data_IF_053941767041
#
_entry.id   IF_053941767041
#
_cell.length_a   1.000
_cell.length_b   1.000
_cell.length_c   1.000
_cell.angle_alpha   90.00
_cell.angle_beta   90.00
_cell.angle_gamma   90.00
#
_symmetry.space_group_name_H-M   'P 1'
#
loop_
_entity.id
_entity.type
_entity.pdbx_description
1 polymer ?
#
# COMPACT_ATOMS: atom_id res chain seq x y z
N UNK A 1 3.88 13.57 -24.31
CA UNK A 1 4.42 14.77 -22.33
C UNK A 1 5.73 14.31 -22.15
N UNK A 2 6.38 15.00 -21.87
CA UNK A 2 7.79 15.04 -20.79
C UNK A 2 7.89 14.30 -19.95
N UNK A 3 8.98 13.62 -19.58
CA UNK A 3 10.04 13.21 -18.67
C UNK A 3 8.83 13.50 -17.14
N UNK A 4 7.51 12.73 -16.50
CA UNK A 4 7.42 12.93 -15.52
C UNK A 4 8.38 12.63 -14.10
N UNK A 5 9.09 14.38 -13.86
CA UNK A 5 10.01 14.08 -12.70
C UNK A 5 9.41 14.60 -10.97
N UNK A 6 9.31 13.34 -10.78
CA UNK A 6 8.90 13.82 -9.37
C UNK A 6 9.98 14.54 -8.16
N UNK A 7 9.84 15.16 -7.02
CA UNK A 7 10.47 15.30 -6.22
C UNK A 7 10.08 14.44 -4.96
N UNK A 8 11.27 13.92 -4.84
CA UNK A 8 11.58 13.26 -3.38
C UNK A 8 10.95 13.48 -2.44
N UNK A 9 9.98 14.64 -2.22
CA UNK A 9 8.78 14.76 -1.11
C UNK A 9 7.58 14.21 -1.56
N UNK A 10 7.31 14.35 -2.54
CA UNK A 10 6.43 14.17 -3.57
C UNK A 10 6.12 12.49 -3.54
N UNK A 11 7.11 12.05 -3.81
CA UNK A 11 7.20 10.56 -3.91
C UNK A 11 6.94 9.73 -2.79
N UNK A 12 7.65 10.33 -1.43
CA UNK A 12 7.61 10.07 0.13
C UNK A 12 6.43 10.26 0.25
N UNK A 13 5.95 11.46 0.25
CA UNK A 13 4.27 11.72 0.30
C UNK A 13 3.38 10.69 0.03
N UNK A 14 3.31 10.85 -1.43
CA UNK A 14 2.42 9.86 -2.38
C UNK A 14 2.32 8.40 -1.60
N UNK A 15 3.87 7.71 -1.63
CA UNK A 15 3.89 6.57 -1.39
C UNK A 15 3.57 6.09 -0.04
N UNK A 16 3.52 6.84 1.20
CA UNK A 16 2.99 6.73 2.46
C UNK A 16 1.94 6.93 2.50
N UNK A 17 0.98 7.78 1.56
CA UNK A 17 -0.28 7.79 1.75
C UNK A 17 -0.98 6.61 1.25
N UNK A 18 -0.64 6.47 0.32
CA UNK A 18 -1.31 5.13 -0.86
C UNK A 18 -0.86 3.73 -0.05
N UNK A 19 0.08 3.37 0.53
CA UNK A 19 0.02 2.15 1.24
C UNK A 19 -0.27 2.33 2.87
N UNK A 20 -0.42 3.46 3.68
CA UNK A 20 -0.85 3.19 5.12
C UNK A 20 -2.21 2.98 4.76
N UNK A 21 -2.62 4.29 3.81
CA UNK A 21 -4.31 4.35 3.99
C UNK A 21 -5.49 2.96 4.10
N UNK A 22 -4.88 1.75 3.19
CA UNK A 22 -5.54 0.54 3.10
C UNK A 22 -4.40 -0.31 4.52
N UNK A 23 -3.63 -0.10 4.78
CA UNK A 23 -3.08 -0.72 6.24
C UNK A 23 -3.83 -0.59 7.38
N UNK A 24 -4.68 0.94 7.33
CA UNK A 24 -5.51 0.82 8.76
C UNK A 24 -6.82 0.01 8.31
N UNK A 25 -7.22 0.10 7.13
CA UNK A 25 -8.89 -0.07 7.00
C UNK A 25 -8.63 -1.85 7.40
N UNK A 26 -7.69 -2.92 6.85
CA UNK A 26 -7.60 -3.93 6.93
C UNK A 26 -6.62 -4.56 7.59
N UNK A 27 -5.05 -4.35 7.44
CA UNK A 27 -4.27 -5.01 7.34
C UNK A 27 -4.52 -5.08 9.53
N UNK A 28 -4.65 -4.10 9.62
CA UNK A 28 -4.92 -3.85 11.13
C UNK A 28 -5.60 -4.77 11.72
N UNK A 29 -6.91 -4.92 11.31
CA UNK A 29 -8.13 -6.21 11.88
C UNK A 29 -6.94 -7.29 11.86
N UNK A 30 -5.95 -7.86 10.58
CA UNK A 30 -6.04 -9.43 10.34
C UNK A 30 -4.88 -9.30 11.46
N UNK A 31 -3.77 -8.41 11.30
CA UNK A 31 -2.91 -8.55 12.47
C UNK A 31 -3.44 -8.89 13.83
N UNK A 32 -4.41 -8.23 14.31
CA UNK A 32 -5.04 -7.78 15.98
C UNK A 32 -5.96 -9.35 15.61
N UNK A 33 -6.22 -9.83 14.54
CA UNK A 33 -6.82 -11.31 14.60
C UNK A 33 -6.07 -12.51 14.61
N UNK A 34 -5.06 -12.62 14.51
CA UNK A 34 -3.66 -13.31 14.50
C UNK A 34 -2.81 -13.04 16.04
N UNK A 35 -2.06 -11.78 16.56
CA UNK A 35 -1.29 -12.44 17.61
C UNK A 35 -2.40 -11.17 18.49
N UNK A 36 -3.44 -10.55 18.60
CA UNK A 36 -4.35 -10.02 19.83
C UNK A 36 -3.29 -9.03 20.10
N UNK A 37 -3.18 -9.11 21.31
CA UNK A 37 -2.46 -8.11 22.40
C UNK A 37 -1.01 -7.15 21.92
N UNK A 38 -0.96 -8.71 21.30
CA UNK A 38 1.09 -8.80 20.94
C UNK A 38 1.09 -8.21 19.06
N UNK A 39 0.10 -7.66 18.70
CA UNK A 39 -0.37 -6.89 17.48
C UNK A 39 1.17 -5.77 17.24
N UNK A 40 1.58 -5.09 18.33
CA UNK A 40 2.57 -4.27 18.15
C UNK A 40 3.87 -4.68 18.17
N UNK A 41 4.30 -6.13 18.51
CA UNK A 41 4.95 -6.67 18.44
C UNK A 41 5.36 -7.61 17.20
N UNK A 42 4.47 -7.97 16.46
CA UNK A 42 4.08 -8.45 15.18
C UNK A 42 4.88 -7.37 14.05
N UNK A 43 4.36 -5.95 14.60
CA UNK A 43 4.84 -5.14 13.48
C UNK A 43 6.57 -4.90 13.64
N UNK A 44 7.15 -4.82 14.97
CA UNK A 44 8.67 -4.91 15.28
C UNK A 44 9.47 -6.18 14.68
N UNK A 45 9.03 -7.19 14.55
CA UNK A 45 9.36 -8.55 13.67
C UNK A 45 8.96 -8.23 12.33
N UNK A 46 7.85 -7.84 11.55
CA UNK A 46 7.57 -7.07 10.37
C UNK A 46 8.76 -6.35 9.68
N UNK A 47 9.34 -4.85 10.41
CA UNK A 47 10.38 -4.56 10.41
C UNK A 47 11.40 -4.64 9.82
N UNK A 48 12.01 -5.92 10.26
CA UNK A 48 13.67 -6.72 9.91
C UNK A 48 13.45 -6.75 8.38
N UNK A 49 12.46 -7.51 7.98
CA UNK A 49 12.23 -8.34 6.66
C UNK A 49 11.95 -7.07 5.36
N UNK A 50 11.11 -6.12 5.93
CA UNK A 50 11.10 -4.59 5.39
C UNK A 50 12.42 -3.60 5.20
N UNK A 51 12.53 -3.32 6.35
CA UNK A 51 13.95 -2.83 6.37
C UNK A 51 15.10 -3.89 4.74
N UNK A 52 15.10 -4.94 5.23
CA UNK A 52 15.85 -5.56 3.91
C UNK A 52 15.64 -5.57 2.64
N UNK A 53 13.88 -5.51 2.46
CA UNK A 53 13.27 -5.35 1.22
C UNK A 53 13.73 -4.23 0.55
N UNK A 54 13.51 -2.77 1.90
CA UNK A 54 14.40 -1.35 1.48
C UNK A 54 15.69 -1.46 1.34
N UNK A 55 16.24 -1.88 1.54
CA UNK A 55 17.74 -1.62 1.04
C UNK A 55 17.97 -2.66 0.08
N UNK A 56 17.33 -3.70 -0.92
CA UNK A 56 17.26 -4.16 -2.04
C UNK A 56 16.73 -3.19 -2.51
N UNK A 57 15.47 -2.50 -2.87
CA UNK A 57 14.75 -1.71 -3.47
C UNK A 57 15.91 -0.44 -4.09
N UNK A 58 16.64 -0.14 -2.99
CA UNK A 58 17.32 1.26 -2.73
C UNK A 58 18.52 0.78 -3.65
N UNK A 59 18.98 -0.42 -3.28
CA UNK A 59 20.24 -0.50 -4.76
C UNK A 59 19.94 -0.71 -5.49
N UNK A 60 18.94 -1.41 -6.22
CA UNK A 60 18.10 -1.51 -7.10
C UNK A 60 18.00 -0.10 -8.34
N UNK A 61 17.36 0.74 -7.54
CA UNK A 61 17.29 2.21 -7.80
C UNK A 61 19.07 2.81 -8.12
N UNK A 62 20.09 2.30 -7.03
CA UNK A 62 21.51 3.36 -6.98
C UNK A 62 21.99 2.58 -8.32
N UNK A 63 21.77 1.38 -8.69
CA UNK A 63 22.75 0.46 -9.53
C UNK A 63 22.00 0.95 -10.81
N UNK A 64 21.15 0.89 -10.78
CA UNK A 64 20.37 1.31 -12.45
C UNK A 64 19.25 2.61 -12.41
N UNK A 65 19.70 3.34 -12.17
CA UNK A 65 18.96 5.12 -12.13
C UNK A 65 17.84 4.88 -12.79
N UNK A 66 16.58 5.46 -13.03
CA UNK A 66 15.65 5.59 -13.84
C UNK A 66 15.15 4.05 -14.35
N UNK A 67 15.63 2.72 -14.01
CA UNK A 67 14.97 1.66 -14.99
C UNK A 67 13.64 1.18 -14.34
N UNK A 68 13.25 1.00 -14.67
CA UNK A 68 12.20 0.07 -13.89
C UNK A 68 12.39 -1.04 -14.37
N UNK A 69 11.78 -2.19 -12.90
CA UNK A 69 11.73 -3.54 -12.73
C UNK A 69 11.33 -4.44 -13.89
N UNK A 70 10.43 -3.82 -14.95
CA UNK A 70 10.39 -4.81 -15.94
C UNK A 70 11.32 -4.28 -16.91
N UNK A 71 11.36 -3.44 -17.42
CA UNK A 71 12.51 -2.58 -18.02
C UNK A 71 14.05 -3.28 -17.53
N UNK A 72 14.36 -3.56 -16.61
CA UNK A 72 15.22 -4.33 -16.15
C UNK A 72 15.86 -5.83 -16.30
N UNK A 73 14.47 -6.62 -16.28
CA UNK A 73 14.05 -7.72 -15.89
C UNK A 73 14.02 -7.83 -18.00
N UNK A 74 13.55 -6.99 -18.69
CA UNK A 74 13.97 -6.94 -20.21
C UNK A 74 15.09 -7.45 -20.88
N UNK A 75 15.95 -6.74 -19.83
CA UNK A 75 17.35 -6.43 -19.97
C UNK A 75 18.36 -7.54 -19.46
N UNK A 76 18.24 -7.68 -18.72
CA UNK A 76 18.50 -9.28 -18.08
C UNK A 76 18.40 -10.32 -18.34
N UNK A 77 17.29 -10.83 -18.32
CA UNK A 77 16.85 -12.36 -19.00
C UNK A 77 15.86 -12.17 -20.25
N UNK A 78 15.78 -11.03 -20.77
CA UNK A 78 14.87 -10.96 -22.58
C UNK A 78 13.78 -10.63 -22.43
N UNK A 79 13.42 -9.82 -23.66
CA UNK A 79 12.16 -9.69 -23.52
C UNK A 79 10.63 -10.28 -23.11
N UNK A 80 10.57 -11.21 -23.19
CA UNK A 80 9.26 -12.10 -22.51
C UNK A 80 9.13 -12.03 -20.89
N UNK A 81 10.83 -12.29 -20.07
CA UNK A 81 10.96 -11.75 -18.97
C UNK A 81 10.57 -10.70 -18.49
N UNK A 82 10.67 -8.85 -19.08
CA UNK A 82 9.71 -7.75 -19.36
C UNK A 82 8.44 -7.95 -19.13
N UNK A 83 7.90 -8.42 -20.31
CA UNK A 83 6.70 -8.66 -20.26
C UNK A 83 6.05 -9.25 -19.60
N UNK A 84 6.37 -10.37 -19.01
CA UNK A 84 6.19 -11.30 -17.66
C UNK A 84 5.64 -10.46 -16.79
N UNK A 85 7.04 -9.80 -16.04
CA UNK A 85 6.89 -8.89 -15.12
C UNK A 85 5.83 -7.33 -15.31
N UNK A 86 5.72 -6.68 -16.29
CA UNK A 86 4.81 -5.85 -16.67
C UNK A 86 3.46 -6.52 -16.30
N UNK A 87 3.15 -7.58 -16.82
CA UNK A 87 1.60 -8.17 -16.64
C UNK A 87 1.68 -8.55 -15.51
N UNK A 88 2.03 -9.12 -14.71
CA UNK A 88 2.26 -9.32 -13.20
C UNK A 88 2.49 -8.27 -12.34
N UNK A 89 3.08 -7.03 -12.34
CA UNK A 89 2.43 -5.82 -11.32
C UNK A 89 1.42 -5.50 -12.14
N UNK A 90 1.20 -5.16 -13.56
CA UNK A 90 -0.01 -4.69 -14.10
C UNK A 90 -1.55 -5.45 -13.47
N UNK A 91 -1.51 -6.20 -13.23
CA UNK A 91 -2.74 -7.34 -12.86
C UNK A 91 -2.86 -7.33 -10.84
N UNK A 92 -1.40 -7.02 -10.24
CA UNK A 92 -1.18 -7.07 -8.85
C UNK A 92 -1.79 -5.76 -8.72
N UNK A 93 -1.61 -4.80 -8.88
CA UNK A 93 -2.00 -3.49 -8.45
C UNK A 93 -3.96 -3.02 -8.72
N UNK A 94 -3.74 -3.75 -10.06
CA UNK A 94 -5.13 -4.13 -10.48
C UNK A 94 -6.41 -4.28 -9.35
N UNK A 95 -5.64 -5.78 -8.95
CA UNK A 95 -6.63 -6.24 -7.78
C UNK A 95 -6.74 -5.27 -6.84
N UNK A 96 -5.39 -4.94 -6.59
CA UNK A 96 -5.45 -4.12 -4.98
C UNK A 96 -6.01 -3.06 -4.99
N UNK A 97 -6.45 -2.29 -6.40
CA UNK A 97 -7.28 -0.86 -6.39
C UNK A 97 -8.33 -1.58 -6.46
N UNK A 98 -8.89 -2.62 -6.91
CA UNK A 98 -10.32 -3.26 -7.35
C UNK A 98 -10.54 -3.41 -5.01
N UNK A 99 -9.81 -4.33 -5.01
CA UNK A 99 -9.65 -4.39 -3.23
C UNK A 99 -10.36 -2.87 -2.47
N UNK A 100 -9.54 -1.98 -2.92
CA UNK A 100 -9.14 -0.83 -1.82
C UNK A 100 -10.54 -0.34 -2.23
N UNK A 101 -11.57 -0.57 -3.57
CA UNK A 101 -12.41 0.14 -3.92
C UNK A 101 -13.76 -0.10 -3.34
N UNK A 102 -13.83 -1.63 -3.34
CA UNK A 102 -14.70 -2.55 -2.75
C UNK A 102 -14.60 -2.14 -1.00
N UNK A 103 -14.05 -1.97 -0.35
CA UNK A 103 -13.93 -1.51 0.83
C UNK A 103 -14.32 -0.59 1.49
N UNK A 104 -13.74 0.77 0.11
CA UNK A 104 -14.03 2.06 0.63
C UNK A 104 -15.17 2.37 0.54
N UNK A 105 -16.10 1.39 -0.99
CA UNK A 105 -18.03 1.54 -0.77
C UNK A 105 -18.62 1.10 0.04
N UNK A 106 -17.96 -0.16 1.00
CA UNK A 106 -18.97 -0.92 1.90
C UNK A 106 -18.66 0.09 3.34
N UNK A 107 -17.38 0.70 3.54
CA UNK A 107 -17.38 1.42 4.90
C UNK A 107 -18.04 2.87 4.55
N UNK A 108 -17.99 2.95 3.47
CA UNK A 108 -19.29 4.59 3.01
C UNK A 108 -20.52 4.67 3.53
N UNK A 109 -21.14 3.51 2.90
CA UNK A 109 -22.36 3.07 3.44
C UNK A 109 -22.35 2.52 5.22
N UNK A 110 -21.64 1.80 5.80
CA UNK A 110 -21.27 1.54 6.98
C UNK A 110 -21.78 2.82 7.95
N UNK A 111 -20.75 4.45 7.19
CA UNK A 111 -20.14 4.85 8.10
C UNK A 111 -21.15 6.40 7.50
N UNK A 112 -21.97 6.52 6.76
CA UNK A 112 -23.17 7.96 6.41
C UNK A 112 -24.44 7.12 6.01
N UNK A 113 -24.21 6.54 5.15
CA UNK A 113 -25.91 6.15 4.44
C UNK A 113 -25.92 4.70 3.75
N UNK A 114 -26.70 3.88 4.53
CA UNK A 114 -26.46 2.37 4.15
C UNK A 114 -27.64 2.50 2.72
N UNK A 115 -28.24 3.24 2.49
CA UNK A 115 -29.26 3.22 1.09
C UNK A 115 -29.15 3.58 0.39
N UNK A 116 -27.93 4.50 0.26
CA UNK A 116 -26.83 4.59 -1.27
C UNK A 116 -26.52 3.83 -1.96
N UNK A 117 -27.34 3.30 -3.17
CA UNK A 117 -26.57 1.75 -3.77
C UNK A 117 -25.02 1.46 -4.30
N UNK A 118 -24.80 0.71 -3.87
CA UNK A 118 -22.82 0.69 -3.79
C UNK A 118 -22.94 0.75 -5.00
N UNK A 119 -22.90 0.04 -6.07
CA UNK A 119 -22.63 0.19 -7.62
C UNK A 119 -22.61 2.05 -7.51
N UNK A 120 -23.68 3.12 -7.52
CA UNK A 120 -23.46 4.30 -7.55
C UNK A 120 -22.54 4.71 -7.47
N UNK A 121 -21.82 4.75 -6.01
CA UNK A 121 -20.69 4.56 -5.08
C UNK A 121 -19.37 4.39 -5.54
N UNK A 122 -19.64 2.68 -6.62
CA UNK A 122 -18.38 2.29 -6.93
C UNK A 122 -18.25 3.03 -8.78
N UNK A 123 -19.55 3.83 -9.38
CA UNK A 123 -19.32 4.67 -10.23
C UNK A 123 -18.78 5.61 -10.18
N UNK A 124 -19.13 6.32 -8.70
CA UNK A 124 -18.84 8.02 -8.72
C UNK A 124 -17.34 7.83 -8.13
N UNK A 125 -16.70 6.70 -7.53
CA UNK A 125 -15.45 6.74 -7.01
C UNK A 125 -14.14 6.66 -7.96
N UNK A 126 -14.88 5.72 -9.50
CA UNK A 126 -14.05 5.15 -10.46
C UNK A 126 -13.68 6.67 -11.24
N UNK A 127 -15.30 7.41 -11.22
CA UNK A 127 -14.78 8.13 -12.35
C UNK A 127 -13.84 9.40 -11.42
N UNK A 128 -13.78 9.74 -10.37
CA UNK A 128 -13.17 10.43 -9.99
C UNK A 128 -11.70 9.83 -10.23
N UNK A 129 -11.73 8.76 -10.33
CA UNK A 129 -10.03 7.86 -9.77
C UNK A 129 -9.71 7.86 -11.39
N UNK A 130 -10.68 7.56 -12.33
CA UNK A 130 -9.96 7.90 -14.03
C UNK A 130 -9.25 9.09 -14.20
N UNK A 131 -10.29 10.06 -13.78
CA UNK A 131 -10.25 11.55 -13.50
C UNK A 131 -8.71 11.91 -13.40
N UNK A 132 -8.33 11.66 -11.76
CA UNK A 132 -7.15 11.70 -11.29
C UNK A 132 -5.92 11.52 -12.04
N UNK A 133 -6.00 9.93 -12.54
CA UNK A 133 -5.23 9.25 -13.25
C UNK A 133 -4.87 10.03 -14.91
N UNK A 134 -6.26 10.56 -15.52
CA UNK A 134 -6.09 11.14 -16.64
C UNK A 134 -4.88 12.59 -16.55
N UNK A 135 -5.76 13.00 -15.24
CA UNK A 135 -4.85 14.34 -15.36
C UNK A 135 -3.12 14.22 -14.34
N UNK A 136 -2.81 12.64 -14.91
CA UNK A 136 -0.80 12.18 -14.61
C UNK A 136 -0.64 12.68 -13.14
N UNK A 137 -0.01 11.66 -12.82
CA UNK A 137 1.13 10.99 -11.49
C UNK A 137 1.24 12.51 -11.13
N UNK A 138 2.16 13.44 -11.47
CA UNK A 138 2.20 14.49 -10.73
C UNK A 138 1.44 15.58 -10.08
N UNK A 139 0.17 15.20 -10.78
CA UNK A 139 -0.75 15.72 -10.19
C UNK A 139 -1.71 15.18 -8.55
N UNK A 140 -1.26 13.69 -8.68
CA UNK A 140 -1.88 13.03 -7.69
C UNK A 140 -0.86 13.56 -6.50
N UNK A 141 0.18 13.87 -6.67
CA UNK A 141 1.77 13.49 -5.84
C UNK A 141 1.55 14.81 -5.22
N UNK A 142 1.17 15.94 -6.17
CA UNK A 142 0.93 17.90 -5.27
C UNK A 142 -0.29 17.86 -4.46
N UNK A 143 -1.11 17.37 -5.17
CA UNK A 143 -2.35 16.90 -3.92
C UNK A 143 -2.24 16.46 -2.69
N UNK A 144 -1.57 15.48 -2.85
CA UNK A 144 -0.93 14.09 -1.60
C UNK A 144 -0.16 14.72 -0.94
N UNK A 145 1.12 15.72 -1.20
CA UNK A 145 2.08 16.65 -0.69
C UNK A 145 1.10 17.54 0.73
N UNK A 146 -0.09 18.06 0.23
CA UNK A 146 -1.36 18.60 0.66
C UNK A 146 -2.05 18.33 1.44
N UNK A 147 -2.33 17.09 1.51
CA UNK A 147 -3.40 16.13 2.44
C UNK A 147 -2.88 15.20 2.86
N UNK A 148 -1.69 14.61 3.03
CA UNK A 148 -0.72 13.31 3.96
C UNK A 148 -0.55 14.51 5.21
N UNK A 149 0.05 16.14 5.59
CA UNK A 149 0.87 16.49 6.66
C UNK A 149 -0.60 16.89 7.56
N UNK A 150 -1.81 16.62 6.67
CA UNK A 150 -2.92 17.33 7.50
C UNK A 150 -3.51 16.13 8.19
N UNK A 151 -3.59 14.93 7.39
CA UNK A 151 -3.90 13.52 7.82
C UNK A 151 -2.66 13.24 9.15
N UNK A 152 -1.71 13.33 8.55
CA UNK A 152 -0.86 13.14 10.12
C UNK A 152 -1.06 13.47 11.42
N UNK A 153 -1.47 14.98 11.31
CA UNK A 153 -1.54 15.91 12.15
C UNK A 153 -3.23 15.34 12.79
N UNK A 154 -3.75 15.37 12.10
CA UNK A 154 -5.20 15.26 12.30
C UNK A 154 -5.47 13.31 13.03
N UNK A 155 -4.69 12.76 12.67
CA UNK A 155 -4.72 11.17 13.16
C UNK A 155 -3.61 11.99 14.16
N UNK A 156 -2.49 12.33 14.54
CA UNK A 156 -2.09 12.40 16.00
C UNK A 156 -2.89 12.79 16.83
N UNK A 157 -3.26 14.23 16.86
CA UNK A 157 -4.22 14.62 17.28
C UNK A 157 -5.50 13.60 18.04
N UNK A 158 -6.00 12.67 17.36
CA UNK A 158 -6.91 11.90 17.62
C UNK A 158 -6.41 11.08 18.18
N UNK A 159 -4.90 10.23 18.21
CA UNK A 159 -4.33 9.86 19.08
C UNK A 159 -4.38 10.29 20.75
N UNK A 160 -3.76 11.96 20.69
CA UNK A 160 -3.62 12.72 21.56
C UNK A 160 -5.12 12.47 22.66
N UNK A 161 -6.26 12.83 21.62
CA UNK A 161 -7.25 12.99 22.51
C UNK A 161 -7.67 11.77 23.11
N UNK A 162 -7.63 10.81 22.66
CA UNK A 162 -7.86 9.61 23.47
C UNK A 162 -7.25 8.75 24.54
N UNK A 163 -5.74 9.70 24.85
CA UNK A 163 -5.05 9.29 25.55
C UNK A 163 -5.09 8.65 26.72
N UNK A 164 -6.16 9.25 27.39
CA UNK A 164 -6.80 9.34 28.90
C UNK A 164 -7.74 8.20 29.04
N UNK A 165 -8.29 7.77 27.59
CA UNK A 165 -9.32 6.37 27.99
C UNK A 165 -8.67 5.20 27.48
N UNK A 166 -6.85 5.17 27.29
CA UNK A 166 -6.58 4.22 26.78
C UNK A 166 -5.44 3.44 28.16
N UNK A 167 -6.44 2.33 28.43
CA UNK A 167 -5.79 1.47 29.47
C UNK A 167 -5.13 0.49 28.68
N UNK A 168 -3.52 0.81 29.13
CA UNK A 168 -2.11 0.34 28.55
C UNK A 168 -2.28 -1.09 29.07
N UNK A 169 -2.37 -0.96 29.85
CA UNK A 169 -1.74 -2.26 31.13
C UNK A 169 -2.45 -3.67 30.30
N UNK A 170 -3.87 -3.58 29.47
CA UNK A 170 -4.78 -4.26 28.27
C UNK A 170 -3.63 -4.99 27.29
N UNK A 171 -2.22 -4.26 27.10
CA UNK A 171 -1.32 -4.95 26.32
C UNK A 171 0.00 -5.97 27.39
N UNK A 172 -0.80 -5.96 28.10
CA UNK A 172 0.09 -7.51 29.44
C UNK A 172 -1.04 -8.85 29.68
N UNK A 173 -0.09 -9.44 29.75
CA UNK A 173 0.88 -10.16 29.77
C UNK A 173 1.85 -10.03 28.65
N UNK A 174 2.96 -9.46 28.15
CA UNK A 174 3.50 -10.21 26.90
C UNK A 174 3.66 -11.18 26.77
N UNK A 175 3.41 -11.73 24.75
CA UNK A 175 3.58 -13.14 24.35
C UNK A 175 3.26 -14.36 25.48
N UNK A 176 1.90 -14.14 25.99
CA UNK A 176 1.25 -14.97 26.59
C UNK A 176 1.04 -16.52 25.96
N UNK A 177 0.72 -16.18 24.75
CA UNK A 177 0.46 -17.14 23.32
C UNK A 177 1.42 -17.49 22.71
N UNK A 178 3.10 -17.25 23.28
CA UNK A 178 4.14 -17.67 22.70
C UNK A 178 4.51 -16.91 21.38
N UNK A 179 5.19 -16.70 20.70
CA UNK A 179 5.98 -16.11 19.59
C UNK A 179 5.22 -16.36 17.99
N UNK A 180 4.52 -17.86 18.16
CA UNK A 180 3.65 -17.81 16.93
C UNK A 180 2.77 -17.34 16.07
N UNK A 181 1.85 -16.83 17.25
CA UNK A 181 0.85 -15.55 16.84
C UNK A 181 1.63 -14.62 16.32
N UNK A 182 2.41 -14.05 17.13
CA UNK A 182 3.10 -12.41 16.34
C UNK A 182 4.04 -13.14 15.20
N UNK A 183 4.72 -13.88 15.12
CA UNK A 183 5.01 -14.44 13.78
C UNK A 183 4.11 -14.25 12.42
N UNK A 184 2.68 -15.04 12.78
CA UNK A 184 1.52 -15.21 12.24
C UNK A 184 1.06 -13.80 12.02
N UNK A 185 0.93 -12.56 13.08
CA UNK A 185 0.64 -11.24 12.82
C UNK A 185 1.81 -10.59 12.29
N UNK A 186 2.82 -11.05 11.57
CA UNK A 186 3.76 -10.13 10.98
C UNK A 186 3.68 -10.38 9.78
N UNK A 187 3.04 -11.99 9.26
CA UNK A 187 2.84 -11.98 7.76
C UNK A 187 1.96 -10.56 6.95
N UNK A 188 0.96 -10.36 7.39
CA UNK A 188 -0.21 -9.37 6.72
C UNK A 188 0.71 -8.16 6.48
N UNK A 189 1.37 -7.77 7.65
CA UNK A 189 2.34 -6.63 7.72
C UNK A 189 3.49 -6.56 6.81
N UNK A 190 4.26 -7.72 6.52
CA UNK A 190 4.88 -8.18 5.53
C UNK A 190 4.41 -8.29 3.98
N UNK A 191 3.17 -8.75 3.77
CA UNK A 191 2.61 -8.32 2.75
C UNK A 191 2.18 -6.82 2.04
N UNK A 192 2.11 -6.08 3.55
CA UNK A 192 1.84 -4.22 3.15
C UNK A 192 3.01 -3.61 3.20
N UNK A 193 4.27 -4.48 3.34
CA UNK A 193 6.21 -3.88 3.14
C UNK A 193 6.19 -4.16 1.74
N UNK A 194 5.92 -5.19 1.13
CA UNK A 194 5.80 -5.28 -0.01
C UNK A 194 5.59 -5.00 -0.77
N UNK A 195 4.35 -3.63 -1.09
CA UNK A 195 4.11 -2.91 -2.22
C UNK A 195 4.60 -1.96 -2.09
N UNK A 196 5.46 -1.75 -1.36
CA UNK A 196 6.52 -0.68 -1.77
C UNK A 196 7.56 -0.75 -2.52
N UNK A 197 7.29 -2.35 -3.26
CA UNK A 197 7.80 -2.66 -4.82
C UNK A 197 7.46 -1.42 -5.72
N UNK A 198 6.48 -0.84 -5.39
CA UNK A 198 5.77 -0.10 -6.39
C UNK A 198 6.81 1.13 -6.87
N UNK A 199 7.54 1.24 -5.52
CA UNK A 199 8.73 2.56 -6.17
C UNK A 199 9.89 2.15 -7.17
N UNK A 200 9.93 0.73 -7.50
CA UNK A 200 11.10 0.19 -8.06
C UNK A 200 10.49 -0.16 -9.11
N UNK A 201 8.52 -0.43 -9.27
CA UNK A 201 7.89 -0.26 -10.37
C UNK A 201 8.32 0.94 -11.20
N UNK A 202 8.00 1.89 -10.57
CA UNK A 202 8.10 3.30 -11.46
C UNK A 202 9.44 4.36 -11.19
N UNK A 203 10.37 3.46 -11.24
CA UNK A 203 11.73 3.96 -11.14
C UNK A 203 11.90 4.31 -11.82
N UNK A 204 11.52 4.92 -13.20
CA UNK A 204 11.97 5.24 -14.48
C UNK A 204 10.86 6.72 -14.55
N UNK A 205 9.79 7.60 -13.14
CA UNK A 205 9.72 8.58 -13.22
C UNK A 205 10.05 9.49 -11.90
N UNK A 206 11.26 8.80 -11.47
CA UNK A 206 12.02 9.51 -10.62
C UNK A 206 13.23 10.20 -10.91
N UNK A 207 13.41 10.89 -10.47
CA UNK A 207 14.96 11.91 -11.29
C UNK A 207 16.34 11.17 -10.97
N UNK A 208 16.28 10.81 -9.63
CA UNK A 208 17.57 10.27 -8.88
C UNK A 208 17.30 8.71 -8.37
N UNK A 209 18.42 7.96 -8.26
CA UNK A 209 18.38 6.81 -7.80
C UNK A 209 18.51 7.06 -6.31
N UNK A 210 19.30 8.41 -5.96
CA UNK A 210 19.34 8.26 -4.59
C UNK A 210 18.32 8.46 -3.85
N UNK A 211 17.57 9.35 -4.68
CA UNK A 211 16.03 9.61 -3.79
C UNK A 211 15.29 8.73 -3.83
N UNK A 212 14.86 7.89 -4.47
CA UNK A 212 14.34 6.41 -4.39
C UNK A 212 14.61 4.89 -2.85
N UNK A 213 16.06 5.13 -2.74
CA UNK A 213 16.85 4.67 -1.43
C UNK A 213 16.14 5.31 -0.19
N UNK A 214 16.36 7.24 -0.44
CA UNK A 214 16.13 7.28 0.43
C UNK A 214 14.92 7.68 1.05
N UNK A 215 13.61 7.69 0.17
CA UNK A 215 12.58 7.49 0.12
C UNK A 215 11.72 6.02 0.58
N UNK A 216 12.55 5.18 0.27
CA UNK A 216 12.00 3.70 0.72
C UNK A 216 12.73 3.35 2.11
N UNK A 217 13.78 3.97 2.55
CA UNK A 217 13.92 3.80 4.21
C UNK A 217 13.17 4.76 5.37
N UNK A 218 12.77 5.85 4.72
CA UNK A 218 11.96 6.74 5.39
C UNK A 218 10.66 5.87 5.21
N UNK A 219 9.80 5.72 4.01
CA UNK A 219 8.31 5.33 4.57
C UNK A 219 8.49 3.97 5.28
N UNK A 220 9.56 3.15 5.64
CA UNK A 220 9.60 2.28 6.47
C UNK A 220 9.16 2.77 7.66
N UNK A 221 10.29 3.60 7.90
CA UNK A 221 10.18 3.74 9.20
C UNK A 221 9.33 4.84 9.53
N UNK A 222 8.48 5.66 8.48
CA UNK A 222 7.23 6.33 9.13
C UNK A 222 6.04 5.11 9.47
N UNK A 223 6.02 4.29 8.83
CA UNK A 223 5.57 3.12 8.92
C UNK A 223 5.11 2.65 10.11
N UNK A 224 6.56 2.04 10.53
CA UNK A 224 6.80 1.53 12.01
C UNK A 224 6.18 2.27 12.61
N UNK A 225 6.21 3.78 12.96
CA UNK A 225 5.79 4.87 13.36
C UNK A 225 4.39 4.76 13.48
N UNK A 226 3.53 4.72 11.90
CA UNK A 226 2.17 4.90 11.95
C UNK A 226 1.39 4.25 12.69
N UNK A 227 1.81 2.85 12.55
CA UNK A 227 1.20 1.55 12.64
C UNK A 227 1.36 1.52 14.55
N UNK A 228 2.13 1.90 15.20
CA UNK A 228 2.24 1.85 16.65
C UNK A 228 0.37 1.62 17.83
N UNK A 229 0.43 2.87 17.22
CA UNK A 229 -1.08 3.95 17.85
C UNK A 229 -2.23 2.58 16.89
N UNK A 230 -2.47 2.26 16.08
CA UNK A 230 -3.70 1.97 15.45
C UNK A 230 -3.64 -0.34 15.82
N UNK A 231 -2.74 -0.60 16.43
CA UNK A 231 -1.92 -1.75 16.52
C UNK A 231 -2.48 -2.33 17.95
N UNK A 232 -2.21 -0.88 19.00
CA UNK A 232 -2.02 -0.91 20.58
C UNK A 232 -3.41 -0.27 20.63
N UNK A 233 -4.04 1.10 20.41
CA UNK A 233 -4.97 1.55 20.30
C UNK A 233 -6.43 0.58 20.66
N UNK A 234 -6.99 0.24 19.51
CA UNK A 234 -7.80 -1.00 19.94
C UNK A 234 -8.16 -1.81 20.99
N UNK A 235 -7.28 -2.46 21.52
CA UNK A 235 -6.56 -3.06 22.56
C UNK A 235 -6.88 -2.58 23.70
N UNK A 236 -6.09 -1.17 23.85
CA UNK A 236 -6.27 0.01 25.09
C UNK A 236 -7.08 -0.08 25.37
N UNK A 237 -7.93 0.58 24.20
CA UNK A 237 -9.75 0.99 24.64
C UNK A 237 -11.03 -0.23 24.53
N UNK A 238 -10.94 -1.16 23.52
CA UNK A 238 -11.83 -2.12 23.75
C UNK A 238 -11.50 -3.56 24.15
N UNK A 239 -10.05 -3.85 24.59
CA UNK A 239 -9.57 -5.13 25.02
C UNK A 239 -9.40 -6.16 23.88
N UNK A 240 -8.66 -6.98 24.15
CA UNK A 240 -8.17 -7.78 23.26
C UNK A 240 -9.40 -8.63 22.25
N UNK A 241 -9.98 -9.28 23.55
CA UNK A 241 -11.12 -10.26 22.51
C UNK A 241 -12.07 -9.27 21.22
N UNK A 242 -12.24 -7.93 21.71
CA UNK A 242 -13.15 -7.11 20.89
C UNK A 242 -12.59 -7.10 19.87
N UNK A 243 -10.93 -6.25 20.40
CA UNK A 243 -10.43 -5.95 18.86
C UNK A 243 -9.98 -6.76 18.05
N UNK A 244 -9.93 -8.08 18.24
CA UNK A 244 -8.97 -9.15 17.34
C UNK A 244 -10.14 -9.39 16.58
N UNK A 245 -11.79 -9.56 17.29
CA UNK A 245 -13.08 -9.17 16.14
C UNK A 245 -13.35 -8.71 15.20
N UNK A 246 -13.26 -7.12 15.56
CA UNK A 246 -14.03 -6.43 14.78
C UNK A 246 -13.73 -5.81 13.98
N UNK A 247 -13.97 -5.92 12.55
CA UNK A 247 -13.75 -4.95 11.55
C UNK A 247 -13.47 -3.39 11.67
N UNK A 248 -12.73 -3.71 10.83
CA UNK A 248 -12.10 -1.27 11.05
C UNK A 248 -12.22 -1.25 12.60
N UNK A 249 -11.17 -1.80 13.01
CA UNK A 249 -10.67 -1.43 15.00
C UNK A 249 -10.53 -0.11 15.36
N UNK A 250 -9.72 0.68 14.58
CA UNK A 250 -8.83 1.76 14.35
C UNK A 250 -10.21 3.02 14.48
N UNK A 251 -11.46 2.46 13.69
CA UNK A 251 -12.72 3.37 13.70
C UNK A 251 -13.26 2.68 14.71
N UNK A 252 -13.29 1.49 15.34
CA UNK A 252 -14.63 1.54 16.06
C UNK A 252 -13.76 1.79 17.81
N UNK A 253 -12.59 1.51 17.83
CA UNK A 253 -11.93 3.02 19.23
C UNK A 253 -12.23 4.36 19.23
N UNK A 254 -12.23 4.62 17.65
CA UNK A 254 -12.73 6.29 17.70
C UNK A 254 -14.36 6.76 18.06
N UNK A 255 -14.83 5.61 17.69
CA UNK A 255 -16.17 5.57 17.60
C UNK A 255 -16.89 5.48 19.21
N UNK A 256 -16.00 4.65 19.39
CA UNK A 256 -16.44 3.74 21.12
C UNK A 256 -15.60 4.79 22.47
N UNK A 257 -14.29 5.49 21.88
CA UNK A 257 -14.28 6.68 22.77
C UNK A 257 -14.91 8.04 23.48
N UNK A 258 -15.16 7.65 24.09
CA UNK A 258 -16.18 8.95 24.83
C UNK A 258 -15.96 10.45 24.54
N UNK A 259 -14.77 10.81 24.92
CA UNK A 259 -13.91 11.81 24.16
C UNK A 259 -13.75 11.93 22.28
N UNK A 260 -14.11 10.92 21.62
CA UNK A 260 -13.47 10.93 20.23
C UNK A 260 -14.93 10.91 19.45
N UNK A 261 -16.20 10.60 20.08
CA UNK A 261 -17.05 9.91 19.29
C UNK A 261 -18.18 10.94 18.39
N UNK A 262 -17.58 12.68 18.68
CA UNK A 262 -17.67 13.59 17.84
C UNK A 262 -16.68 13.66 16.53
N UNK A 263 -15.82 13.19 17.04
CA UNK A 263 -14.59 13.22 15.82
C UNK A 263 -14.79 11.93 14.90
N UNK A 264 -15.46 11.21 15.12
CA UNK A 264 -15.95 10.14 14.33
C UNK A 264 -15.40 10.59 12.16
N UNK A 265 -16.23 11.63 11.62
CA UNK A 265 -16.20 12.21 10.71
C UNK A 265 -15.09 12.25 10.30
N UNK A 266 -13.91 13.05 10.97
CA UNK A 266 -12.64 13.18 11.12
C UNK A 266 -11.93 11.37 10.64
N UNK A 267 -11.85 10.55 11.00
CA UNK A 267 -11.89 9.48 11.13
C UNK A 267 -12.13 8.47 9.49
N UNK A 268 -13.40 9.12 9.44
CA UNK A 268 -14.05 8.64 7.61
C UNK A 268 -12.89 9.66 6.77
N UNK A 269 -12.74 11.07 6.76
CA UNK A 269 -12.10 11.61 5.88
C UNK A 269 -10.71 11.20 5.94
N UNK A 270 -9.99 10.89 6.58
CA UNK A 270 -8.69 10.43 6.71
C UNK A 270 -8.51 8.67 5.86
N UNK A 271 -10.00 8.17 6.03
CA UNK A 271 -9.78 6.88 5.51
C UNK A 271 -10.13 6.85 4.04
N UNK A 272 -11.05 7.97 3.85
CA UNK A 272 -11.69 8.43 2.33
C UNK A 272 -10.24 8.69 1.45
N UNK A 273 -9.51 10.22 2.04
CA UNK A 273 -8.34 10.24 1.39
C UNK A 273 -7.28 9.09 1.43
N UNK A 274 -6.66 8.45 2.29
CA UNK A 274 -5.85 7.67 2.07
C UNK A 274 -6.40 6.30 1.00
N UNK A 275 -7.47 5.94 1.43
CA UNK A 275 -8.32 5.00 -0.19
C UNK A 275 -8.12 5.67 -1.33
N UNK A 276 -8.44 6.81 -1.13
CA UNK A 276 -8.32 7.59 -2.47
C UNK A 276 -6.81 7.85 -3.36
N UNK A 277 -5.72 8.17 -2.10
CA UNK A 277 -4.48 8.19 -3.13
C UNK A 277 -4.45 6.70 -3.26
N UNK A 278 -4.36 5.74 -2.90
CA UNK A 278 -4.40 4.32 -2.79
C UNK A 278 -4.80 4.03 -4.41
N UNK A 279 -5.84 4.03 -4.67
CA UNK A 279 -6.58 3.96 -5.50
C UNK A 279 -6.28 4.21 -6.79
N UNK A 280 -6.11 5.97 -6.77
CA UNK A 280 -5.33 6.70 -8.06
C UNK A 280 -4.31 6.26 -8.44
N UNK A 281 -3.24 5.83 -7.21
CA UNK A 281 -1.61 5.60 -7.78
C UNK A 281 -1.59 4.21 -8.32
N UNK A 282 -2.28 3.37 -7.01
CA UNK A 282 -1.87 2.26 -8.03
C UNK A 282 -2.59 1.35 -9.42
N UNK A 283 -3.89 2.51 -9.37
CA UNK A 283 -4.73 2.53 -10.74
C UNK A 283 -3.44 2.96 -11.49
N UNK A 284 -2.94 4.15 -11.60
CA UNK A 284 -2.03 4.84 -12.52
C UNK A 284 -1.17 3.91 -12.80
N UNK A 285 -0.47 3.07 -11.72
CA UNK A 285 0.68 1.91 -11.69
C UNK A 285 0.60 0.66 -12.56
N UNK A 286 -0.58 0.49 -12.40
CA UNK A 286 -1.60 -0.61 -13.35
C UNK A 286 -1.82 -0.25 -14.30
N UNK A 287 -1.90 0.64 -15.19
CA UNK A 287 -2.53 1.35 -16.28
C UNK A 287 -1.01 1.53 -16.87
N UNK A 288 0.09 1.67 -16.67
CA UNK A 288 1.05 2.29 -17.21
C UNK A 288 2.07 0.79 -17.71
N UNK A 289 1.91 -0.22 -16.56
CA UNK A 289 2.34 -1.30 -16.36
C UNK A 289 1.57 -2.47 -17.49
N UNK A 290 0.36 -2.63 -17.26
CA UNK A 290 -0.54 -2.96 -18.51
C UNK A 290 -0.42 -2.52 -19.83
N UNK A 291 -0.12 -1.19 -19.92
CA UNK A 291 0.53 -0.49 -21.57
C UNK A 291 1.85 -1.06 -21.71
N UNK A 292 2.69 -1.73 -20.93
CA UNK A 292 3.96 -1.73 -21.30
C UNK A 292 4.28 -2.90 -22.26
N UNK A 293 2.94 -4.49 -20.99
CA UNK A 293 3.16 -5.50 -22.08
C UNK A 293 2.23 -5.43 -23.15
N UNK A 294 1.40 -5.11 -23.19
CA UNK A 294 0.35 -4.51 -24.55
C UNK A 294 1.14 -3.36 -25.51
N UNK A 295 2.36 -3.38 -25.69
CA UNK A 295 3.22 -2.51 -26.34
C UNK A 295 3.15 -1.19 -26.38
N UNK A 296 2.04 -0.20 -26.08
CA UNK A 296 1.55 1.11 -26.15
C UNK A 296 2.69 1.98 -24.91
N UNK A 297 3.07 2.88 -26.01
CA UNK A 297 4.02 3.57 -25.70
C UNK A 297 3.61 4.47 -24.46
N UNK A 298 3.47 5.24 -23.55
CA UNK A 298 3.88 6.43 -22.10
C UNK A 298 2.50 6.35 -22.02
N UNK A 299 1.74 6.21 -21.13
CA UNK A 299 0.58 7.40 -20.89
C UNK A 299 -0.50 7.67 -21.64
N UNK A 300 -0.97 6.32 -22.23
CA UNK A 300 -1.97 6.32 -23.19
C UNK A 300 -3.48 6.39 -22.49
N UNK A 301 -4.42 7.14 -22.69
CA UNK A 301 -5.60 7.44 -21.91
C UNK A 301 -6.56 6.12 -22.57
N UNK A 302 -6.23 5.81 -23.26
CA UNK A 302 -6.66 3.94 -23.67
C UNK A 302 -6.58 3.15 -23.09
N UNK A 303 -4.88 3.17 -22.49
CA UNK A 303 -4.85 2.09 -21.45
C UNK A 303 -5.78 2.67 -19.87
N UNK A 304 -5.13 4.03 -19.98
CA UNK A 304 -6.04 4.09 -18.47
C UNK A 304 -7.68 3.87 -18.46
N UNK A 305 -8.29 4.34 -19.12
CA UNK A 305 -9.88 3.53 -19.39
C UNK A 305 -9.60 1.97 -19.55
N UNK A 306 -8.92 1.53 -20.13
CA UNK A 306 -9.00 -0.26 -20.71
C UNK A 306 -8.93 -0.72 -18.96
N UNK A 307 -7.80 -0.20 -18.18
CA UNK A 307 -7.66 -1.03 -16.76
C UNK A 307 -8.77 0.16 -16.02
N UNK A 308 -9.20 1.29 -16.13
CA UNK A 308 -10.49 1.72 -15.28
C UNK A 308 -11.81 0.85 -15.70
N UNK A 309 -11.76 0.06 -16.79
CA UNK A 309 -13.08 -0.60 -16.86
C UNK A 309 -12.59 -2.14 -16.49
N UNK A 310 -11.49 -2.72 -15.91
CA UNK A 310 -10.83 -4.02 -15.59
C UNK A 310 -11.28 -3.37 -14.36
N UNK A 311 -10.67 -2.62 -13.88
CA UNK A 311 -10.80 -2.58 -12.28
C UNK A 311 -12.10 -2.65 -11.72
N UNK A 312 -13.08 -1.52 -12.57
CA UNK A 312 -14.64 -1.57 -12.27
C UNK A 312 -15.17 -3.07 -12.42
N UNK A 313 -15.20 -3.78 -13.38
CA UNK A 313 -15.60 -5.65 -13.32
C UNK A 313 -15.11 -6.06 -12.43
N UNK A 314 -13.86 -6.01 -12.29
CA UNK A 314 -13.16 -6.79 -11.08
C UNK A 314 -13.95 -6.70 -9.83
N UNK A 315 -14.10 -5.01 -9.18
CA UNK A 315 -14.90 -4.67 -8.17
C UNK A 315 -16.18 -5.31 -7.95
N UNK A 316 -16.75 -5.35 -9.11
CA UNK A 316 -18.28 -5.64 -9.60
C UNK A 316 -18.60 -6.84 -9.29
N UNK A 317 -17.90 -7.69 -10.38
CA UNK A 317 -18.44 -9.03 -10.38
C UNK A 317 -17.24 -10.46 -9.57
N UNK A 318 -15.77 -9.76 -9.39
CA UNK A 318 -14.72 -10.46 -8.34
C UNK A 318 -15.26 -10.77 -7.09
N UNK A 319 -15.49 -8.86 -6.40
CA UNK A 319 -15.52 -8.56 -4.96
C UNK A 319 -16.48 -7.90 -4.69
N UNK A 320 -17.88 -8.70 -5.20
CA UNK A 320 -19.28 -8.01 -5.16
C UNK A 320 -19.54 -7.29 -3.31
N UNK A 321 -19.23 -8.10 -2.63
CA UNK A 321 -19.42 -7.85 -0.80
C UNK A 321 -17.63 -7.60 -0.50
N UNK A 322 -17.73 -7.04 0.17
CA UNK A 322 -16.55 -7.12 1.55
C UNK A 322 -15.83 -8.02 1.74
N UNK A 323 -16.91 -9.41 2.09
CA UNK A 323 -16.67 -10.87 2.33
C UNK A 323 -15.59 -11.66 1.56
N UNK A 324 -15.81 -11.29 0.14
CA UNK A 324 -15.15 -11.67 -0.86
C UNK A 324 -13.97 -11.00 -0.74
N UNK A 325 -13.92 -10.12 -0.80
CA UNK A 325 -12.37 -9.45 -0.64
C UNK A 325 -11.14 -10.08 0.67
N UNK A 326 -12.53 -9.63 1.60
CA UNK A 326 -11.51 -10.48 3.22
C UNK A 326 -11.14 -11.80 2.35
N UNK A 327 -11.65 -12.88 2.24
CA UNK A 327 -11.59 -13.90 2.18
C UNK A 327 -10.63 -13.97 0.87
N UNK A 328 -10.09 -13.05 0.21
CA UNK A 328 -9.01 -13.01 -1.34
C UNK A 328 -7.79 -12.41 -0.43
N UNK A 329 -8.21 -11.59 0.76
CA UNK A 329 -6.88 -11.05 1.41
C UNK A 329 -6.29 -11.74 2.27
N UNK A 330 -6.97 -12.72 3.41
CA UNK A 330 -6.19 -13.26 4.34
C UNK A 330 -5.29 -14.90 3.96
N UNK A 331 -5.64 -14.79 2.39
CA UNK A 331 -4.30 -15.88 1.74
C UNK A 331 -4.01 -15.63 0.51
N UNK A 332 -4.70 -15.67 -0.08
CA UNK A 332 -4.37 -15.32 -1.87
C UNK A 332 -3.53 -14.28 -2.26
N UNK A 333 -4.45 -13.04 -1.30
CA UNK A 333 -3.93 -11.08 -1.90
C UNK A 333 -2.13 -11.20 -1.06
N UNK A 334 -2.46 -11.87 -0.16
CA UNK A 334 -1.43 -11.61 1.52
C UNK A 334 0.05 -12.17 0.56
N UNK A 335 -0.17 -13.25 -0.13
CA UNK A 335 0.94 -14.34 -0.88
C UNK A 335 1.27 -13.88 -1.54
N UNK A 336 0.31 -13.12 -2.27
CA UNK A 336 0.66 -12.39 -3.66
C UNK A 336 1.83 -11.37 -3.81
N UNK A 337 1.28 -10.44 -2.08
CA UNK A 337 1.96 -9.44 -1.94
C UNK A 337 3.35 -9.17 -1.67
N UNK A 338 3.53 -10.75 -0.77
CA UNK A 338 4.58 -11.56 -0.63
C UNK A 338 5.65 -11.46 -1.61
N UNK A 339 4.57 -12.63 -2.74
CA UNK A 339 5.71 -12.69 -3.77
C UNK A 339 6.26 -11.31 -4.53
N UNK A 340 5.27 -10.83 -4.89
CA UNK A 340 5.55 -9.73 -5.92
C UNK A 340 6.77 -8.36 -5.40
N UNK A 341 7.08 -8.15 -3.70
CA UNK A 341 7.53 -7.64 -2.85
C UNK A 341 8.66 -8.19 -3.18
N UNK A 342 8.89 -9.39 -2.18
CA UNK A 342 10.16 -10.11 -1.98
C UNK A 342 10.61 -11.40 -2.82
N UNK A 343 10.46 -11.47 -4.01
CA UNK A 343 11.10 -12.40 -5.32
C UNK A 343 11.71 -11.59 -6.16
N UNK A 344 10.68 -10.82 -7.13
CA UNK A 344 11.51 -10.12 -8.46
C UNK A 344 12.55 -9.27 -7.90
N UNK A 345 12.44 -8.06 -6.95
CA UNK A 345 13.88 -7.66 -6.57
C UNK A 345 14.90 -8.28 -6.29
N UNK A 346 14.89 -9.33 -5.63
CA UNK A 346 16.21 -9.93 -4.88
C UNK A 346 16.60 -10.66 -6.30
N UNK A 347 15.48 -11.32 -7.34
CA UNK A 347 16.18 -11.70 -8.63
C UNK A 347 16.93 -11.30 -9.39
N UNK A 348 16.45 -9.82 -9.28
CA UNK A 348 16.58 -8.49 -10.29
C UNK A 348 18.21 -7.86 -9.64
N UNK A 349 18.42 -8.25 -8.57
CA UNK A 349 19.53 -7.71 -7.79
C UNK A 349 20.84 -9.04 -8.03
N UNK A 350 20.22 -9.84 -8.05
CA UNK A 350 21.32 -11.36 -7.95
C UNK A 350 21.62 -11.56 -9.54
N UNK A 351 20.69 -11.06 -10.13
CA UNK A 351 21.56 -10.75 -11.64
C UNK A 351 22.16 -10.07 -12.29
N UNK A 352 21.74 -8.55 -11.86
CA UNK A 352 22.83 -7.90 -11.66
C UNK A 352 24.31 -8.21 -10.94
N UNK A 353 24.41 -8.90 -9.96
CA UNK A 353 26.28 -8.83 -9.24
C UNK A 353 26.41 -9.87 -10.56
N UNK A 354 25.58 -10.90 -10.84
CA UNK A 354 26.67 -11.69 -11.82
C UNK A 354 26.87 -11.27 -13.26
N UNK A 355 25.65 -10.47 -13.15
CA UNK A 355 26.19 -9.67 -14.68
C UNK A 355 27.33 -8.85 -14.75
N UNK A 356 28.16 -8.35 -13.16
CA UNK A 356 29.29 -7.68 -12.72
C UNK A 356 30.46 -8.70 -12.76
N UNK A 357 30.29 -9.57 -12.24
CA UNK A 357 31.20 -10.74 -11.81
C UNK A 357 31.45 -11.21 -13.31
N UNK A 358 31.02 -11.13 -13.94
CA UNK A 358 31.30 -11.95 -15.41
C UNK A 358 31.84 -10.71 -16.15
N UNK A 359 31.56 -9.43 -16.12
CA UNK A 359 31.84 -8.36 -16.81
C UNK A 359 33.25 -7.36 -16.06
N UNK A 360 33.78 -7.80 -15.01
CA UNK A 360 34.89 -7.30 -14.45
C UNK A 360 34.73 -5.80 -13.92
N UNK A 361 33.25 -5.18 -14.65
CA UNK A 361 32.93 -3.87 -14.24
C UNK A 361 31.17 -3.86 -14.29
N UNK A 362 30.72 -2.94 -13.88
CA UNK A 362 29.14 -2.15 -13.97
C UNK A 362 29.33 -1.87 -15.06
N UNK A 363 28.45 -2.32 -15.83
CA UNK A 363 28.51 -1.55 -17.26
C UNK A 363 26.99 -0.88 -17.09
N UNK A 364 27.56 0.59 -17.32
CA UNK A 364 26.54 1.52 -16.61
C UNK A 364 25.94 1.52 -18.48
N UNK A 365 25.16 0.91 -19.01
CA UNK A 365 24.73 0.69 -20.54
C UNK A 365 23.59 1.59 -20.23
N UNK A 366 23.76 3.20 -20.51
CA UNK A 366 22.90 3.96 -21.81
C UNK A 366 22.87 3.11 -22.73
N UNK A 367 22.24 2.42 -23.55
CA UNK A 367 22.27 1.99 -24.89
C UNK A 367 20.55 1.67 -25.14
#
# INVERSE_FOLDING_TARGET
>A
MAQVQMSRGELLVLTVAAVTGFGHFITVAQVLQAAGRDAWLALTVALLPALALALILGALAYLKPGQALDILAARLFGKWAGKTVSLFYGVFFLLAVAMTLRCLVDFMRNAFNPLTPSLAMTVIFMLLALYAVLSGLENIARVSLLLLPLMIVLGLTLTVISLEEKEYILLLPVAERGMLPVIQGAVPLLGLFGELVVLAVLADTVRDGKYMWQTTLTAVAVFGLMFIGPLTGPVAILGERIAARTPYPTFVEIKYAKTLARFQTIAVLLWVWGSFFRITFYYYTAARCLGRFCGFRKNSREMALATGAAIFLTTVYVFPTVAEVKAFIDRPFTYLALAVGYLPPPVLLAGLVVQKLRQGRWVWGTN
#
